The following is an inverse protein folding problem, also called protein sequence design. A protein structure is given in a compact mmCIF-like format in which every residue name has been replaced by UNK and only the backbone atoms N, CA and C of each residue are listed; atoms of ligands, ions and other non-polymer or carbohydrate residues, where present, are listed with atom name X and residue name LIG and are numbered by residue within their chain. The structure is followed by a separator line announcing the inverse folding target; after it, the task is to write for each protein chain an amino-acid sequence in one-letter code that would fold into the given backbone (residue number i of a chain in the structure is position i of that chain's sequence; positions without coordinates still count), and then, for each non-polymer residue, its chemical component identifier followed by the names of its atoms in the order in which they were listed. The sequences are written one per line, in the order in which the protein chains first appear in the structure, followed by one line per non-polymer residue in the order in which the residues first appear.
data_IF_690876734683
#
_entry.id   IF_690876734683
#
_cell.length_a   1.000
_cell.length_b   1.000
_cell.length_c   1.000
_cell.angle_alpha   90.00
_cell.angle_beta   90.00
_cell.angle_gamma   90.00
#
_symmetry.space_group_name_H-M   'P 1'
#
loop_
_entity.id
_entity.type
_entity.pdbx_description
1 polymer ?
#
# COMPACT_ATOMS: atom_id res chain seq x y z
N UNK A 1 0.97 13.66 0.01
CA UNK A 1 0.91 12.42 1.03
C UNK A 1 -1.11 11.86 1.77
N UNK A 2 -0.81 13.29 1.80
CA UNK A 2 -2.68 13.61 2.72
C UNK A 2 -3.77 12.97 1.74
N UNK A 3 -3.73 13.31 0.65
CA UNK A 3 -5.22 12.91 -0.30
C UNK A 3 -5.20 11.08 -0.25
N UNK A 4 -4.11 10.45 -0.41
CA UNK A 4 -4.22 8.70 -0.35
C UNK A 4 -4.54 8.19 0.57
N UNK A 5 -4.75 8.81 1.78
CA UNK A 5 -4.93 8.82 3.38
C UNK A 5 -6.58 8.72 3.39
N UNK A 6 -6.88 10.04 2.70
CA UNK A 6 -8.57 10.06 3.18
C UNK A 6 -9.09 9.94 1.65
N UNK A 7 -8.86 9.05 0.65
CA UNK A 7 -9.25 8.43 -0.44
C UNK A 7 -10.24 7.72 -0.11
N UNK A 8 -9.78 6.61 1.09
CA UNK A 8 -10.40 5.15 1.85
C UNK A 8 -11.84 5.88 2.22
N UNK A 9 -11.61 6.79 3.25
CA UNK A 9 -13.20 6.90 3.96
C UNK A 9 -13.98 7.96 2.87
N UNK A 10 -13.23 8.86 1.76
CA UNK A 10 -14.19 9.75 0.93
C UNK A 10 -14.96 8.29 -0.10
N UNK A 11 -14.16 7.09 -0.12
CA UNK A 11 -14.86 6.11 -1.05
C UNK A 11 -16.04 5.63 -0.30
N UNK A 12 -15.85 5.17 1.28
CA UNK A 12 -16.91 4.64 2.16
C UNK A 12 -17.74 5.49 2.74
N UNK A 13 -17.60 7.16 2.13
CA UNK A 13 -18.69 8.01 2.27
C UNK A 13 -19.73 8.09 1.15
N UNK A 14 -19.01 7.63 -0.28
CA UNK A 14 -19.54 7.31 -1.16
C UNK A 14 -20.55 6.28 -1.49
N UNK A 15 -20.03 5.13 -1.09
CA UNK A 15 -21.00 3.62 -1.03
C UNK A 15 -21.76 4.29 0.01
N UNK A 16 -22.15 5.35 1.02
CA UNK A 16 -22.75 5.11 2.14
C UNK A 16 -22.63 3.95 3.05
N UNK A 17 -21.04 3.15 3.43
CA UNK A 17 -20.79 2.58 4.17
C UNK A 17 -19.75 3.35 5.43
N UNK A 18 -19.65 2.38 6.56
CA UNK A 18 -19.01 2.52 7.62
C UNK A 18 -17.46 2.49 7.30
N UNK A 19 -17.36 0.94 6.90
CA UNK A 19 -16.36 0.04 6.45
C UNK A 19 -16.37 -0.44 5.15
N UNK A 20 -15.21 0.02 4.18
CA UNK A 20 -15.10 -1.00 2.84
C UNK A 20 -14.98 -2.85 2.94
N UNK A 21 -15.79 -3.10 2.31
CA UNK A 21 -15.48 -4.60 2.08
C UNK A 21 -15.65 -4.69 0.73
N UNK A 22 -14.36 -6.12 0.81
CA UNK A 22 -13.52 -6.63 -0.75
C UNK A 22 -14.28 -7.23 -1.20
N UNK A 23 -15.79 -7.84 -0.85
CA UNK A 23 -16.46 -8.70 -1.40
C UNK A 23 -17.83 -7.67 -2.00
N UNK A 24 -17.95 -6.92 -1.69
CA UNK A 24 -18.68 -5.74 -2.26
C UNK A 24 -18.34 -4.71 -3.49
N UNK A 25 -16.93 -4.90 -3.13
CA UNK A 25 -16.30 -3.87 -4.26
C UNK A 25 -15.49 -4.69 -5.18
N UNK A 26 -15.20 -6.24 -5.54
CA UNK A 26 -15.04 -7.30 -5.89
C UNK A 26 -16.49 -8.00 -6.48
N UNK A 27 -17.48 -7.67 -6.21
CA UNK A 27 -18.81 -7.61 -6.78
C UNK A 27 -19.48 -6.40 -7.51
N UNK A 28 -19.03 -5.03 -7.30
CA UNK A 28 -19.62 -4.08 -7.74
C UNK A 28 -19.69 -3.97 -9.79
N UNK A 29 -20.58 -3.15 -9.98
CA UNK A 29 -20.42 -3.33 -11.33
C UNK A 29 -19.28 -2.15 -12.06
N UNK A 30 -18.67 -2.25 -12.71
CA UNK A 30 -17.45 -1.57 -13.25
C UNK A 30 -17.61 -0.86 -13.48
N UNK A 31 -18.13 -0.02 -13.99
CA UNK A 31 -18.81 1.36 -14.47
C UNK A 31 -19.32 2.33 -13.48
N UNK A 32 -20.24 1.81 -12.53
CA UNK A 32 -20.85 2.41 -11.22
C UNK A 32 -19.48 2.63 -10.19
N UNK A 33 -18.41 1.37 -10.28
CA UNK A 33 -17.18 1.96 -9.19
C UNK A 33 -16.30 3.05 -9.53
N UNK A 34 -16.57 2.97 -11.08
CA UNK A 34 -15.65 3.89 -12.03
C UNK A 34 -15.87 5.23 -11.77
N UNK A 35 -17.61 5.76 -11.76
CA UNK A 35 -18.21 7.14 -11.59
C UNK A 35 -17.99 7.17 -9.91
N UNK A 36 -18.02 5.72 -9.01
CA UNK A 36 -17.58 6.69 -7.71
C UNK A 36 -16.64 7.16 -7.42
N UNK A 37 -15.17 6.58 -8.18
CA UNK A 37 -14.33 7.38 -8.36
C UNK A 37 -14.00 8.40 -8.79
N UNK A 38 -14.50 8.44 -9.96
CA UNK A 38 -14.69 10.23 -10.62
C UNK A 38 -15.74 11.03 -9.76
N UNK A 39 -16.34 10.76 -8.86
CA UNK A 39 -17.00 12.43 -8.57
C UNK A 39 -16.35 13.57 -7.76
N UNK A 40 -17.00 14.17 -7.92
CA UNK A 40 -16.00 15.79 -7.13
C UNK A 40 -15.67 15.72 -5.45
N UNK A 41 -14.86 15.79 -5.13
CA UNK A 41 -13.04 15.64 -5.83
C UNK A 41 -13.05 14.02 -6.10
N UNK A 42 -12.34 13.82 -7.43
CA UNK A 42 -12.21 12.61 -7.71
C UNK A 42 -11.00 11.87 -6.66
N UNK A 43 -11.19 10.66 -6.41
CA UNK A 43 -10.38 10.07 -5.41
C UNK A 43 -8.84 10.05 -5.61
N UNK A 44 -8.26 9.95 -7.10
CA UNK A 44 -7.61 10.03 -7.23
C UNK A 44 -7.18 10.85 -8.71
N UNK A 45 -5.88 11.03 -9.46
CA UNK A 45 -5.54 11.85 -10.36
C UNK A 45 -5.96 10.89 -11.62
N UNK A 46 -5.80 9.98 -11.20
CA UNK A 46 -6.36 8.74 -12.36
C UNK A 46 -7.42 7.68 -12.16
N UNK A 47 -8.49 8.32 -11.88
CA UNK A 47 -9.76 7.92 -11.06
C UNK A 47 -10.08 6.20 -11.80
N UNK A 48 -10.50 6.42 -12.92
CA UNK A 48 -11.24 5.10 -14.01
C UNK A 48 -9.47 4.44 -13.27
N UNK A 49 -8.51 4.31 -13.86
CA UNK A 49 -7.36 3.48 -13.60
C UNK A 49 -7.42 2.87 -12.03
N UNK A 50 -7.73 3.76 -11.29
CA UNK A 50 -7.64 2.85 -9.63
C UNK A 50 -9.06 2.49 -9.30
N UNK A 51 -9.98 2.58 -9.82
CA UNK A 51 -11.34 2.20 -9.59
C UNK A 51 -10.72 0.44 -10.28
N UNK A 52 -10.65 0.21 -11.45
CA UNK A 52 -10.21 -0.66 -11.70
C UNK A 52 -9.07 -1.68 -10.95
N UNK A 53 -8.09 -1.16 -10.82
CA UNK A 53 -6.89 -1.70 -9.71
C UNK A 53 -7.91 -1.95 -8.53
N UNK A 54 -8.72 -1.44 -7.90
CA UNK A 54 -9.16 -1.41 -6.77
C UNK A 54 -9.91 -2.67 -6.46
N UNK A 55 -10.56 -2.64 -7.63
CA UNK A 55 -11.59 -3.71 -7.77
C UNK A 55 -10.53 -5.31 -8.19
N UNK A 56 -9.47 -5.30 -8.19
CA UNK A 56 -9.01 -6.49 -9.12
C UNK A 56 -8.23 -6.93 -7.41
N UNK A 57 -7.85 -6.00 -6.74
CA UNK A 57 -7.32 -6.21 -5.90
C UNK A 57 -8.24 -6.76 -4.83
N UNK A 58 -9.41 -5.96 -4.65
CA UNK A 58 -10.39 -6.99 -4.34
C UNK A 58 -10.88 -8.44 -3.90
N UNK A 59 -11.10 -8.32 -5.15
CA UNK A 59 -10.73 -9.71 -6.46
C UNK A 59 -9.82 -10.95 -5.88
N UNK A 60 -8.62 -10.63 -5.96
CA UNK A 60 -8.02 -11.29 -5.85
C UNK A 60 -7.72 -11.51 -4.09
N UNK A 61 -8.02 -10.51 -2.92
CA UNK A 61 -8.34 -11.18 -1.85
C UNK A 61 -9.39 -11.67 -1.56
N UNK A 62 -10.70 -11.81 -2.25
CA UNK A 62 -11.98 -12.36 -1.93
C UNK A 62 -11.29 -14.34 -2.23
N UNK A 63 -10.38 -13.61 -3.45
CA UNK A 63 -10.25 -15.60 -4.34
C UNK A 63 -9.28 -16.01 -3.18
N UNK A 64 -8.27 -15.81 -2.49
CA UNK A 64 -7.01 -16.15 -1.94
C UNK A 64 -7.38 -15.94 -0.48
N UNK A 65 -7.80 -14.92 -0.04
CA UNK A 65 -7.92 -14.70 1.23
C UNK A 65 -9.34 -14.37 2.06
N UNK A 66 -10.27 -14.89 1.28
CA UNK A 66 -11.83 -14.74 2.46
C UNK A 66 -12.36 -13.46 2.12
N UNK A 67 -11.60 -12.61 1.36
CA UNK A 67 -12.01 -11.08 1.33
C UNK A 67 -11.17 -10.33 2.61
N UNK A 68 -10.46 -10.79 3.25
CA UNK A 68 -9.98 -10.47 4.48
C UNK A 68 -8.12 -10.06 4.23
N UNK A 69 -7.84 -8.92 4.28
CA UNK A 69 -6.53 -8.45 4.27
C UNK A 69 -5.21 -9.08 5.16
N UNK A 70 -5.76 -9.24 6.34
CA UNK A 70 -5.22 -9.89 7.75
C UNK A 70 -4.59 -11.39 7.21
N UNK A 71 -5.23 -12.44 6.35
CA UNK A 71 -4.82 -13.34 6.03
C UNK A 71 -3.69 -13.23 4.78
N UNK A 72 -3.26 -12.44 4.46
CA UNK A 72 -1.89 -12.15 3.80
C UNK A 72 -0.88 -12.76 4.63
N UNK A 73 -0.51 -11.55 6.20
CA UNK A 73 -0.11 -12.28 6.69
C UNK A 73 -0.06 -12.86 8.20
N UNK A 74 -1.45 -13.14 8.91
CA UNK A 74 -1.86 -14.23 9.84
C UNK A 74 -0.93 -15.64 10.09
N UNK A 75 -0.97 -16.36 8.72
CA UNK A 75 -0.42 -17.65 8.58
C UNK A 75 0.86 -17.61 7.76
N UNK A 76 1.45 -16.40 7.38
CA UNK A 76 3.02 -16.36 6.73
C UNK A 76 4.00 -16.90 7.54
N UNK A 77 4.98 -17.62 6.92
CA UNK A 77 5.27 -18.98 7.38
C UNK A 77 6.77 -18.10 7.81
N UNK A 78 7.27 -17.13 6.80
CA UNK A 78 8.70 -16.45 7.08
C UNK A 78 7.76 -15.18 6.02
N UNK A 79 9.08 -14.01 6.05
CA UNK A 79 8.96 -12.71 5.08
C UNK A 79 9.14 -12.90 3.75
N UNK A 80 9.94 -13.93 3.67
CA UNK A 80 10.23 -14.26 2.07
C UNK A 80 8.63 -14.35 1.42
N UNK A 81 7.80 -15.41 2.17
CA UNK A 81 6.07 -15.48 1.53
C UNK A 81 5.71 -14.13 1.86
N UNK A 82 5.52 -13.51 2.79
CA UNK A 82 4.55 -12.64 3.05
C UNK A 82 5.03 -11.37 2.06
N UNK A 83 6.46 -11.20 1.49
CA UNK A 83 6.43 -10.47 0.29
C UNK A 83 6.50 -10.98 -1.19
N UNK A 84 6.22 -12.03 -1.03
CA UNK A 84 5.72 -12.51 -2.65
C UNK A 84 3.89 -12.62 -2.44
N UNK A 85 3.40 -12.63 -1.35
CA UNK A 85 1.72 -12.31 -1.42
C UNK A 85 1.83 -10.71 -1.74
N UNK A 86 2.64 -10.19 -1.07
CA UNK A 86 2.29 -9.20 -1.31
C UNK A 86 2.76 -8.29 -2.54
N UNK A 87 3.62 -8.79 -3.17
CA UNK A 87 3.79 -8.53 -4.87
C UNK A 87 3.16 -8.96 -5.71
N UNK A 88 2.02 -9.85 -5.33
CA UNK A 88 1.16 -10.91 -5.99
C UNK A 88 0.02 -9.97 -6.05
N UNK A 89 -0.59 -8.42 -5.15
CA UNK A 89 -1.29 -8.02 -4.96
C UNK A 89 -1.36 -6.65 -6.16
N UNK A 90 -2.30 -6.57 -7.14
CA UNK A 90 -2.40 -5.67 -7.97
C UNK A 90 -1.90 -4.21 -7.89
N UNK A 91 -1.19 -3.68 -8.12
CA UNK A 91 -0.53 -2.40 -8.09
C UNK A 91 0.54 -2.39 -7.08
N UNK A 92 1.15 -3.46 -6.81
CA UNK A 92 2.02 -3.30 -5.55
C UNK A 92 3.32 -4.34 -6.69
N UNK A 93 4.50 -3.71 -6.83
CA UNK A 93 5.77 -4.01 -6.87
C UNK A 93 6.67 -4.29 -6.13
N UNK A 94 8.09 -4.74 -6.70
CA UNK A 94 8.98 -5.25 -5.74
C UNK A 94 9.35 -4.20 -4.91
N UNK A 95 9.45 -2.35 -4.70
CA UNK A 95 9.91 -1.69 -3.98
C UNK A 95 8.83 -1.61 -2.91
N UNK A 96 7.52 -1.42 -3.62
CA UNK A 96 6.08 -1.02 -2.58
C UNK A 96 5.79 -2.23 -1.65
N UNK A 97 5.57 -3.36 -2.19
CA UNK A 97 5.88 -4.87 -1.25
C UNK A 97 7.23 -5.11 -0.29
N UNK A 98 7.93 -3.82 -0.27
CA UNK A 98 9.28 -4.16 0.65
C UNK A 98 8.83 -2.97 1.79
N UNK A 99 8.66 -2.04 1.06
CA UNK A 99 8.33 -1.02 2.28
C UNK A 99 6.30 -1.07 3.03
N UNK A 100 5.68 -1.93 2.13
CA UNK A 100 4.83 -2.96 3.01
C UNK A 100 4.80 -3.46 3.50
N UNK A 101 5.87 -4.85 3.46
CA UNK A 101 6.06 -5.33 4.93
C UNK A 101 6.98 -4.60 6.05
N UNK A 102 8.34 -4.07 5.04
CA UNK A 102 8.20 -2.95 6.75
C UNK A 102 7.75 -2.57 7.63
N UNK A 103 6.51 -1.92 6.63
CA UNK A 103 5.34 -1.02 7.87
C UNK A 103 4.64 -2.03 8.50
N UNK A 104 4.58 -3.19 8.36
CA UNK A 104 3.48 -4.21 8.77
C UNK A 104 4.43 -4.81 9.85
N UNK A 105 5.35 -4.94 10.02
CA UNK A 105 7.03 -5.40 10.88
C UNK A 105 7.38 -4.45 11.93
N UNK A 106 7.62 -3.05 11.64
CA UNK A 106 7.99 -2.10 12.04
C UNK A 106 6.67 -1.28 13.43
N UNK A 107 5.73 -1.65 12.56
CA UNK A 107 4.62 -0.66 12.75
C UNK A 107 3.12 -1.33 13.55
N UNK A 108 3.17 -2.30 13.07
CA UNK A 108 1.85 -3.22 13.35
C UNK A 108 2.56 -4.71 13.51
N UNK A 109 3.81 -4.87 14.18
CA UNK A 109 4.03 -6.04 14.90
C UNK A 109 3.96 -7.85 14.24
N UNK A 110 3.65 -7.25 12.82
CA UNK A 110 3.85 -8.45 11.89
C UNK A 110 5.14 -8.53 11.58
N UNK A 111 5.54 -9.67 12.35
CA UNK A 111 7.20 -9.70 12.33
C UNK A 111 7.54 -11.51 12.24
N UNK A 112 6.90 -12.12 10.72
CA UNK A 112 7.22 -13.80 10.80
C UNK A 112 8.80 -13.62 10.53
N UNK A 113 9.79 -14.68 10.74
CA UNK A 113 10.64 -14.63 10.65
C UNK A 113 12.02 -13.84 9.20
N UNK A 114 12.82 -13.50 9.01
CA UNK A 114 13.37 -13.17 8.14
C UNK A 114 13.16 -11.72 7.76
N UNK A 115 11.52 -11.39 8.32
CA UNK A 115 10.86 -10.52 7.17
C UNK A 115 11.96 -8.97 7.31
N UNK A 116 12.91 -8.37 8.21
CA UNK A 116 13.75 -7.57 7.94
C UNK A 116 14.53 -7.36 6.52
N UNK A 117 14.95 -8.74 6.18
CA UNK A 117 15.98 -9.03 5.29
C UNK A 117 15.01 -8.95 4.36
N UNK A 118 14.06 -9.21 4.03
CA UNK A 118 13.11 -9.36 2.90
C UNK A 118 12.50 -8.18 2.11
N UNK A 119 12.15 -7.26 3.53
CA UNK A 119 12.37 -6.21 3.18
C UNK A 119 13.69 -5.24 2.62
N UNK A 120 14.83 -5.47 3.10
CA UNK A 120 16.28 -5.05 2.44
C UNK A 120 16.32 -3.73 3.24
N UNK A 121 16.80 -2.83 2.78
CA UNK A 121 17.08 -1.64 3.13
C UNK A 121 15.87 -0.72 3.87
N UNK A 122 14.96 -1.38 3.53
CA UNK A 122 13.46 -0.85 4.47
C UNK A 122 12.81 -1.32 5.96
N UNK A 123 13.85 -2.67 5.63
CA UNK A 123 13.86 -3.54 6.99
C UNK A 123 14.79 -3.17 7.82
N UNK A 124 15.51 -2.21 7.79
CA UNK A 124 16.88 -1.87 8.75
C UNK A 124 16.61 -1.01 9.68
N UNK A 125 17.10 -1.36 11.04
CA UNK A 125 16.59 -0.97 11.99
C UNK A 125 17.12 0.49 11.85
N UNK A 126 16.04 1.86 12.67
CA UNK A 126 16.59 3.03 12.62
C UNK A 126 16.63 3.80 11.15
N UNK A 127 16.10 2.85 10.30
CA UNK A 127 16.43 3.54 9.01
C UNK A 127 14.84 4.77 8.75
N UNK A 128 15.40 5.81 8.18
CA UNK A 128 14.14 6.74 7.78
C UNK A 128 14.11 6.54 6.31
N UNK A 129 13.55 5.98 5.70
CA UNK A 129 13.59 5.82 4.00
C UNK A 129 12.07 5.91 3.30
N UNK A 130 11.02 5.44 3.78
CA UNK A 130 9.76 4.87 4.13
C UNK A 130 8.81 5.42 4.59
N UNK A 131 7.33 5.13 4.27
CA UNK A 131 6.47 5.36 4.91
C UNK A 131 6.72 4.71 6.38
N UNK A 132 7.33 3.16 6.34
CA UNK A 132 7.40 2.57 7.11
C UNK A 132 8.00 3.15 8.54
N UNK A 133 9.05 4.09 8.14
CA UNK A 133 9.56 4.85 9.38
C UNK A 133 9.09 5.89 9.77
N UNK A 134 7.85 6.52 9.02
CA UNK A 134 7.12 8.03 9.89
C UNK A 134 6.61 7.51 10.91
N UNK A 135 6.39 7.53 11.93
CA UNK A 135 6.01 7.57 13.39
C UNK A 135 5.74 8.88 14.12
N UNK A 136 6.25 10.12 13.53
CA UNK A 136 5.88 11.45 13.81
C UNK A 136 6.21 12.58 12.92
N UNK A 137 6.00 13.40 13.22
CA UNK A 137 6.56 15.14 12.65
C UNK A 137 7.63 14.79 11.99
N UNK A 138 8.83 14.69 13.40
CA UNK A 138 10.27 14.41 12.93
C UNK A 138 10.62 13.44 12.10
N UNK A 139 10.30 11.95 12.04
CA UNK A 139 10.23 11.27 11.48
C UNK A 139 9.84 11.73 10.12
N UNK A 140 9.03 12.61 9.85
CA UNK A 140 8.24 12.62 8.51
C UNK A 140 9.24 13.61 7.62
N UNK A 141 9.53 14.55 8.49
CA UNK A 141 10.64 15.60 8.20
C UNK A 141 11.66 14.14 7.61
N UNK A 142 12.94 13.79 8.33
CA UNK A 142 13.67 12.66 7.95
C UNK A 142 13.77 12.01 7.02
N UNK A 143 12.66 11.45 6.62
CA UNK A 143 11.87 10.91 5.72
C UNK A 143 11.95 11.70 4.18
N UNK A 144 11.23 12.58 4.34
CA UNK A 144 10.77 13.66 3.22
C UNK A 144 12.58 14.41 2.77
N UNK A 145 13.26 14.35 3.22
CA UNK A 145 15.04 14.60 3.54
C UNK A 145 16.25 13.77 2.67
N UNK A 146 15.56 12.53 3.10
CA UNK A 146 16.05 11.13 2.56
C UNK A 146 15.61 11.34 0.98
N UNK A 147 14.47 10.95 0.99
CA UNK A 147 13.40 11.04 -0.75
C UNK A 147 14.31 12.22 -1.35
N UNK A 148 14.38 13.11 -0.89
CA UNK A 148 14.76 14.75 -1.50
C UNK A 148 16.46 13.95 -1.92
N UNK A 149 17.06 13.55 -1.36
CA UNK A 149 18.60 13.17 -1.59
C UNK A 149 18.58 12.06 -2.73
N UNK A 150 17.92 11.04 -2.15
CA UNK A 150 17.94 10.35 -3.50
C UNK A 150 17.68 10.41 -4.50
N UNK A 151 16.10 11.18 -4.56
CA UNK A 151 15.89 11.33 -6.23
C UNK A 151 17.25 12.86 -6.78
N UNK A 152 17.85 13.42 -5.90
CA UNK A 152 18.78 14.52 -6.71
C UNK A 152 20.20 13.44 -7.17
N UNK A 153 20.35 12.57 -6.27
CA UNK A 153 21.57 11.45 -6.67
C UNK A 153 21.75 10.86 -7.74
N UNK A 154 20.02 10.09 -8.06
CA UNK A 154 19.66 9.52 -9.25
C UNK A 154 19.66 10.62 -10.16
N UNK A 155 19.01 11.63 -10.04
CA UNK A 155 19.05 12.58 -11.64
C UNK A 155 20.54 12.82 -11.74
N UNK A 156 21.65 12.91 -10.55
CA UNK A 156 23.10 13.14 -11.06
C UNK A 156 23.43 12.22 -11.87
N UNK A 157 23.00 11.41 -11.34
CA UNK A 157 23.59 9.80 -12.04
C UNK A 157 23.44 9.43 -13.06
N UNK A 158 22.18 10.16 -13.76
CA UNK A 158 21.37 9.90 -14.88
C UNK A 158 22.05 10.65 -15.97
N UNK A 159 22.59 12.12 -15.66
CA UNK A 159 23.68 13.24 -16.06
C UNK A 159 25.47 12.98 -16.48
N UNK A 160 25.68 11.84 -16.10
CA UNK A 160 27.06 11.32 -16.35
C UNK A 160 27.18 10.21 -17.11
#
# INVERSE_FOLDING_TARGET
MERAFGAPRLLADRLGVDALDARQLAGMDAEELTRVFQGPPALHRYPGSMAGRTQELCRLLVKRYDGRPENLWADAPDGATLLRRLNELPGFGAQKSRIFLALLGKQYGVAPPGWREAAGDYGLDGSRRSVADITGPESLTEVRAFKQEQKQAARAAKQK
#
